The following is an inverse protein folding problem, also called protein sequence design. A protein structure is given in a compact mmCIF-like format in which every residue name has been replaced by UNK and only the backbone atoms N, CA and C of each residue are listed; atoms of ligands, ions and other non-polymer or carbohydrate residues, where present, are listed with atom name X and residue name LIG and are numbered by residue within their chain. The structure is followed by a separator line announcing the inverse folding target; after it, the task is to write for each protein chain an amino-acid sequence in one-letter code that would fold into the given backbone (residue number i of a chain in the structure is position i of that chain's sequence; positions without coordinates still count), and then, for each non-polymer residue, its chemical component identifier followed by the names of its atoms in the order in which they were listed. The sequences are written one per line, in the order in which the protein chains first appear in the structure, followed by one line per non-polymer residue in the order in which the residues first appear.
data_IF_100315807239
#
_entry.id   IF_100315807239
#
_cell.length_a   1.000
_cell.length_b   1.000
_cell.length_c   1.000
_cell.angle_alpha   90.00
_cell.angle_beta   90.00
_cell.angle_gamma   90.00
#
_symmetry.space_group_name_H-M   'P 1'
#
loop_
_entity.id
_entity.type
_entity.pdbx_description
1 polymer ?
#
# COMPACT_ATOMS: atom_id res chain seq x y z
N UNK A 1 -70.27 3.36 -25.71
CA UNK A 1 -69.86 4.66 -25.42
C UNK A 1 -68.82 4.41 -24.76
N UNK A 2 -67.28 4.45 -25.04
CA UNK A 2 -66.39 3.73 -25.06
C UNK A 2 -65.81 4.89 -23.63
N UNK A 3 -65.42 4.78 -22.42
CA UNK A 3 -64.88 5.68 -21.72
C UNK A 3 -63.82 5.63 -22.04
N UNK A 4 -62.83 6.25 -22.86
CA UNK A 4 -61.44 6.64 -22.51
C UNK A 4 -61.00 7.18 -21.23
N UNK A 5 -60.00 6.70 -20.58
CA UNK A 5 -59.59 6.93 -18.81
C UNK A 5 -59.15 8.47 -19.52
N UNK A 6 -59.06 9.29 -18.30
CA UNK A 6 -58.35 10.54 -18.58
C UNK A 6 -56.90 10.63 -18.70
N UNK A 7 -56.54 11.66 -19.44
CA UNK A 7 -55.18 11.22 -19.78
C UNK A 7 -54.43 11.20 -18.15
N UNK A 8 -54.57 11.86 -17.25
CA UNK A 8 -53.98 11.77 -16.32
C UNK A 8 -54.00 10.61 -15.66
N UNK A 9 -54.77 9.72 -15.43
CA UNK A 9 -54.84 8.37 -14.78
C UNK A 9 -53.72 7.45 -15.89
N UNK A 10 -53.98 7.68 -17.37
CA UNK A 10 -52.94 6.88 -18.07
C UNK A 10 -51.64 7.12 -17.99
N UNK A 11 -51.06 8.61 -17.30
CA UNK A 11 -49.62 9.06 -17.25
C UNK A 11 -49.21 8.23 -15.07
N UNK A 12 -50.26 8.31 -14.64
CA UNK A 12 -49.81 7.58 -13.42
C UNK A 12 -50.00 6.05 -13.82
N UNK A 13 -51.08 5.25 -14.03
CA UNK A 13 -50.39 4.06 -14.45
C UNK A 13 -48.95 3.55 -15.16
N UNK A 14 -48.45 4.89 -16.47
CA UNK A 14 -47.56 4.32 -17.29
C UNK A 14 -46.11 4.91 -16.31
N UNK A 15 -46.42 5.86 -15.63
CA UNK A 15 -45.14 6.32 -14.06
C UNK A 15 -45.20 5.00 -13.90
N UNK A 16 -45.87 4.64 -12.98
CA UNK A 16 -46.27 3.01 -12.15
C UNK A 16 -45.74 1.97 -12.86
N UNK A 17 -46.16 1.70 -14.05
CA UNK A 17 -45.64 0.55 -14.85
C UNK A 17 -44.12 0.98 -15.18
N UNK A 18 -43.28 2.09 -15.72
CA UNK A 18 -42.19 2.43 -15.42
C UNK A 18 -41.11 2.42 -14.43
N UNK A 19 -41.50 2.20 -12.99
CA UNK A 19 -40.83 2.19 -11.91
C UNK A 19 -40.58 0.68 -11.65
N UNK A 20 -41.65 -0.26 -11.56
CA UNK A 20 -40.99 -1.76 -11.85
C UNK A 20 -39.87 -2.01 -12.81
N UNK A 21 -40.44 -1.28 -14.11
CA UNK A 21 -39.46 -1.69 -15.41
C UNK A 21 -38.22 -1.26 -15.43
N UNK A 22 -37.85 -0.18 -14.47
CA UNK A 22 -36.38 0.68 -14.51
C UNK A 22 -35.58 -0.09 -13.17
N UNK A 23 -36.62 -0.62 -12.27
CA UNK A 23 -35.74 -1.74 -11.13
C UNK A 23 -35.50 -3.07 -11.83
N UNK A 24 -36.87 -3.53 -12.32
CA UNK A 24 -36.34 -4.85 -12.84
C UNK A 24 -34.99 -4.87 -13.97
N UNK A 25 -34.51 -3.97 -14.34
CA UNK A 25 -33.50 -3.39 -15.18
C UNK A 25 -32.33 -3.20 -14.64
N UNK A 26 -32.42 -2.37 -13.61
CA UNK A 26 -31.37 -2.03 -12.86
C UNK A 26 -30.64 -3.53 -12.35
N UNK A 27 -31.95 -4.61 -11.71
CA UNK A 27 -31.63 -5.23 -11.20
C UNK A 27 -30.66 -6.55 -11.92
N UNK A 28 -31.39 -7.15 -12.85
CA UNK A 28 -30.30 -7.56 -13.87
C UNK A 28 -29.87 -7.16 -14.50
N UNK A 29 -29.32 -5.67 -14.78
CA UNK A 29 -28.03 -5.57 -15.27
C UNK A 29 -26.94 -5.49 -14.04
N UNK A 30 -27.10 -5.41 -12.34
CA UNK A 30 -26.62 -5.59 -11.12
C UNK A 30 -26.31 -6.51 -11.36
N UNK A 31 -27.05 -8.41 -11.21
CA UNK A 31 -26.69 -9.63 -11.07
C UNK A 31 -25.86 -9.93 -12.56
N UNK A 32 -26.65 -9.49 -13.83
CA UNK A 32 -25.88 -10.06 -15.25
C UNK A 32 -24.51 -9.29 -15.63
N UNK A 33 -24.46 -8.54 -15.21
CA UNK A 33 -23.39 -7.54 -15.41
C UNK A 33 -22.50 -7.40 -14.85
N UNK A 34 -22.87 -6.49 -13.34
CA UNK A 34 -21.63 -5.76 -12.48
C UNK A 34 -21.20 -6.88 -11.77
N UNK A 35 -21.76 -7.65 -11.27
CA UNK A 35 -21.30 -8.49 -9.74
C UNK A 35 -20.15 -9.95 -10.90
N UNK A 36 -20.60 -10.32 -11.79
CA UNK A 36 -19.46 -10.98 -12.60
C UNK A 36 -18.28 -10.15 -12.62
N UNK A 37 -18.68 -8.63 -13.21
CA UNK A 37 -17.38 -8.00 -13.42
C UNK A 37 -16.60 -7.72 -11.88
N UNK A 38 -17.21 -7.20 -11.46
CA UNK A 38 -16.66 -7.12 -9.94
C UNK A 38 -15.99 -8.47 -9.57
N UNK A 39 -16.53 -9.72 -9.60
CA UNK A 39 -15.86 -10.82 -9.21
C UNK A 39 -14.67 -11.00 -10.21
N UNK A 40 -14.67 -10.72 -11.29
CA UNK A 40 -13.29 -10.51 -12.17
C UNK A 40 -12.39 -9.68 -12.20
N UNK A 41 -12.43 -8.55 -11.85
CA UNK A 41 -11.85 -7.51 -11.49
C UNK A 41 -10.84 -7.96 -10.31
N UNK A 42 -11.74 -8.19 -9.15
CA UNK A 42 -10.95 -8.65 -7.70
C UNK A 42 -9.83 -9.82 -8.38
N UNK A 43 -10.62 -10.51 -8.70
CA UNK A 43 -9.78 -11.94 -9.12
C UNK A 43 -8.26 -11.13 -9.59
N UNK A 44 -8.30 -10.50 -11.07
CA UNK A 44 -6.99 -9.47 -11.53
C UNK A 44 -6.61 -9.13 -10.80
N UNK A 45 -7.08 -8.21 -9.37
CA UNK A 45 -6.16 -8.32 -8.40
C UNK A 45 -5.61 -8.78 -7.39
N UNK A 46 -6.08 -9.92 -7.12
CA UNK A 46 -5.69 -10.93 -6.26
C UNK A 46 -4.45 -11.62 -6.96
N UNK A 47 -4.24 -11.95 -8.30
CA UNK A 47 -3.52 -12.48 -9.61
C UNK A 47 -2.56 -11.63 -9.41
N UNK A 48 -2.56 -10.16 -9.65
CA UNK A 48 -1.26 -9.07 -9.72
C UNK A 48 -0.73 -9.08 -8.75
N UNK A 49 -1.27 -9.06 -7.40
CA UNK A 49 -0.81 -9.07 -6.10
C UNK A 49 0.67 -10.38 -6.06
N UNK A 50 -0.49 -11.78 -6.16
CA UNK A 50 0.07 -12.70 -6.43
C UNK A 50 1.73 -12.08 -7.58
N UNK A 51 1.85 -12.17 -8.87
CA UNK A 51 2.61 -12.11 -8.96
C UNK A 51 3.57 -10.69 -8.87
N UNK A 52 3.14 -9.68 -8.36
CA UNK A 52 3.83 -8.47 -7.00
C UNK A 52 4.81 -8.93 -6.25
N UNK A 53 3.96 -9.93 -5.72
CA UNK A 53 5.04 -10.68 -4.83
C UNK A 53 6.12 -11.63 -5.15
N UNK A 54 6.02 -12.09 -6.31
CA UNK A 54 6.90 -12.95 -6.52
C UNK A 54 8.06 -12.51 -7.72
N UNK A 55 7.74 -11.05 -8.60
CA UNK A 55 8.52 -10.87 -9.35
C UNK A 55 9.07 -9.73 -8.71
N UNK A 56 8.61 -8.96 -7.47
CA UNK A 56 8.98 -7.96 -6.96
C UNK A 56 8.71 -6.44 -7.62
N UNK A 57 7.88 -6.28 -8.25
CA UNK A 57 7.23 -5.21 -9.31
C UNK A 57 5.93 -4.81 -9.25
N UNK A 58 5.34 -3.80 -9.23
CA UNK A 58 4.00 -3.35 -9.36
C UNK A 58 3.54 -3.58 -10.62
N UNK A 59 2.36 -4.21 -10.64
CA UNK A 59 1.68 -4.34 -11.88
C UNK A 59 0.14 -3.43 -12.18
N UNK A 60 0.07 -2.87 -13.36
CA UNK A 60 -1.48 -2.35 -13.40
C UNK A 60 -2.24 -3.11 -14.31
N UNK A 61 -3.41 -2.23 -13.97
CA UNK A 61 -4.86 -2.87 -14.12
C UNK A 61 -5.75 -1.60 -14.59
N UNK A 62 -6.31 -1.83 -15.81
CA UNK A 62 -7.10 -0.25 -16.59
C UNK A 62 -8.33 -0.86 -16.34
N UNK A 63 -9.50 -0.13 -15.71
CA UNK A 63 -11.11 0.16 -15.58
C UNK A 63 -11.46 -0.98 -14.31
N UNK A 64 -10.55 -0.88 -13.68
CA UNK A 64 -10.97 -1.72 -12.64
C UNK A 64 -11.90 -0.73 -11.73
N UNK A 65 -13.29 -0.79 -11.37
CA UNK A 65 -14.57 0.04 -10.53
C UNK A 65 -13.85 -0.15 -8.77
N UNK A 66 -14.17 1.04 -8.15
CA UNK A 66 -14.01 1.15 -6.95
C UNK A 66 -14.39 0.09 -6.32
N UNK A 67 -15.85 -0.59 -6.09
CA UNK A 67 -16.25 -1.39 -5.72
C UNK A 67 -15.95 -3.05 -5.71
N UNK A 68 -15.15 -2.73 -6.60
CA UNK A 68 -13.93 -3.94 -7.00
C UNK A 68 -13.09 -4.39 -5.50
N UNK A 69 -11.82 -3.13 -5.45
CA UNK A 69 -11.40 -2.98 -4.86
C UNK A 69 -11.64 -2.84 -3.40
N UNK A 70 -12.74 -2.27 -3.25
CA UNK A 70 -13.35 -2.13 -1.45
C UNK A 70 -13.97 -3.89 -1.09
N UNK A 71 -14.37 -4.59 -2.42
CA UNK A 71 -14.25 -6.14 -1.86
C UNK A 71 -13.61 -7.02 -2.02
N UNK A 72 -11.81 -6.67 -2.09
CA UNK A 72 -10.87 -6.98 -2.04
C UNK A 72 -10.23 -6.78 -0.43
N UNK A 73 -10.57 -5.36 0.16
CA UNK A 73 -10.13 -5.67 1.60
C UNK A 73 -11.41 -5.64 2.43
N UNK A 74 -12.35 -5.77 1.86
CA UNK A 74 -13.45 -6.04 3.00
C UNK A 74 -13.55 -7.48 3.64
N UNK A 75 -12.93 -8.34 2.32
CA UNK A 75 -13.32 -9.80 2.34
C UNK A 75 -11.93 -10.78 2.88
N UNK A 76 -10.91 -9.73 2.63
CA UNK A 76 -9.66 -10.44 3.10
C UNK A 76 -8.98 -9.83 3.92
N UNK A 77 -9.40 -8.26 4.18
CA UNK A 77 -8.64 -8.11 5.19
C UNK A 77 -8.69 -8.82 6.70
N UNK A 78 -7.08 -8.43 7.55
CA UNK A 78 -7.39 -8.94 9.00
C UNK A 78 -7.47 -7.80 10.29
N UNK A 79 -9.24 -8.06 10.62
CA UNK A 79 -9.72 -7.56 11.61
C UNK A 79 -8.89 -6.79 12.20
N UNK A 80 -7.87 -8.11 13.13
CA UNK A 80 -6.77 -7.22 13.95
C UNK A 80 -5.72 -6.37 13.56
N UNK A 81 -5.52 -6.52 12.13
CA UNK A 81 -4.44 -5.67 11.67
C UNK A 81 -5.42 -4.12 11.09
N UNK A 82 -6.27 -4.32 10.74
CA UNK A 82 -7.23 -3.28 10.10
C UNK A 82 -7.21 -2.27 11.86
N UNK A 83 -7.75 -2.77 13.13
CA UNK A 83 -7.72 -2.14 14.34
C UNK A 83 -5.85 -1.38 14.50
N UNK A 84 -5.36 -2.52 14.26
CA UNK A 84 -3.28 -1.49 14.72
C UNK A 84 -3.23 -0.77 14.02
N UNK A 85 -3.51 -0.34 12.28
CA UNK A 85 -3.37 0.47 11.90
C UNK A 85 -4.69 1.87 11.95
N UNK A 86 -5.79 1.73 12.45
CA UNK A 86 -6.63 2.25 12.41
C UNK A 86 -7.41 2.49 11.01
N UNK A 87 -7.70 1.66 10.26
CA UNK A 87 -7.94 1.42 8.75
C UNK A 87 -9.39 0.98 8.49
N UNK A 88 -10.08 2.23 9.24
CA UNK A 88 -11.80 1.84 8.90
C UNK A 88 -12.37 2.27 8.03
N UNK A 89 -12.51 1.49 7.18
CA UNK A 89 -12.57 1.56 5.62
C UNK A 89 -13.70 2.23 5.39
N UNK A 90 -13.64 3.30 4.67
CA UNK A 90 -14.02 3.29 2.74
C UNK A 90 -13.07 3.88 1.89
N UNK A 91 -11.83 4.52 2.49
CA UNK A 91 -10.74 4.80 1.19
C UNK A 91 -9.34 4.13 1.00
N UNK A 92 -9.57 2.68 1.78
CA UNK A 92 -7.74 2.13 2.10
C UNK A 92 -7.36 1.42 0.74
N UNK A 93 -6.28 2.55 0.37
CA UNK A 93 -5.46 1.92 -0.90
C UNK A 93 -4.29 0.84 -0.06
N UNK A 94 -4.20 0.71 1.40
CA UNK A 94 -3.15 -0.53 1.34
C UNK A 94 -3.61 -0.93 2.69
N UNK A 95 -3.13 -2.51 3.13
CA UNK A 95 -3.97 -2.83 4.04
C UNK A 95 -3.13 -4.65 4.03
N UNK A 96 -2.94 -5.34 5.31
CA UNK A 96 -2.65 -6.69 5.60
C UNK A 96 -3.96 -7.41 5.45
N UNK A 97 -3.55 -8.63 4.30
CA UNK A 97 -4.68 -9.28 3.97
C UNK A 97 -4.20 -11.24 4.15
N UNK A 98 -5.24 -11.71 4.25
CA UNK A 98 -4.81 -13.36 4.17
C UNK A 98 -6.14 -13.82 3.28
N UNK A 99 -4.68 -14.59 2.33
CA UNK A 99 -6.03 -15.38 1.49
C UNK A 99 -5.18 -17.13 1.12
N UNK A 100 -6.09 -18.34 1.49
CA UNK A 100 -6.19 -19.33 1.26
C UNK A 100 -4.89 -20.11 0.18
N UNK A 101 -4.75 -19.08 -0.31
CA UNK A 101 -3.78 -19.14 -1.97
C UNK A 101 -2.85 -18.53 -2.55
N UNK A 102 -2.91 -17.26 -1.32
CA UNK A 102 -1.64 -16.38 -1.74
C UNK A 102 -0.79 -16.44 -0.56
N UNK A 103 0.36 -16.26 -0.57
CA UNK A 103 1.38 -16.43 0.31
C UNK A 103 1.21 -17.80 1.38
N UNK A 104 1.04 -19.01 0.92
CA UNK A 104 0.80 -19.89 1.37
C UNK A 104 -0.40 -19.82 2.70
N UNK A 105 -1.59 -18.73 2.60
CA UNK A 105 -2.27 -18.59 3.05
C UNK A 105 -1.72 -17.54 4.37
N UNK A 106 -0.32 -17.06 4.46
CA UNK A 106 -0.07 -16.15 5.54
C UNK A 106 -0.16 -15.04 5.26
N UNK A 107 -0.36 -13.85 6.20
CA UNK A 107 -0.47 -12.44 5.91
C UNK A 107 0.22 -12.05 4.95
N UNK A 108 -0.01 -10.78 3.84
CA UNK A 108 0.90 -10.26 2.96
C UNK A 108 0.17 -9.22 3.32
N UNK A 109 1.10 -7.69 2.61
CA UNK A 109 0.51 -6.71 2.18
C UNK A 109 0.24 -6.07 1.11
N UNK A 110 -0.47 -5.91 0.77
CA UNK A 110 -1.34 -5.22 -0.63
C UNK A 110 -1.58 -3.70 -0.72
N UNK A 111 -0.99 -3.21 -1.48
CA UNK A 111 -1.36 -1.47 -2.15
C UNK A 111 -2.17 -1.52 -3.59
N UNK A 112 -2.91 -0.49 -3.63
CA UNK A 112 -3.53 -0.56 -4.34
C UNK A 112 -3.54 1.55 -4.35
N UNK A 113 -3.05 1.75 -5.82
CA UNK A 113 -2.71 3.07 -6.01
C UNK A 113 -3.55 3.66 -7.63
N UNK A 114 -4.60 4.62 -7.38
CA UNK A 114 -5.40 4.96 -8.63
C UNK A 114 -4.31 6.03 -9.47
N UNK A 115 -4.74 5.90 -10.36
CA UNK A 115 -3.68 6.99 -11.39
C UNK A 115 -4.43 7.28 -12.97
N UNK A 116 -5.45 8.26 -12.93
CA UNK A 116 -5.91 8.66 -14.25
C UNK A 116 -6.80 7.51 -14.93
N UNK A 117 -7.76 6.56 -14.30
CA UNK A 117 -8.21 5.32 -14.79
C UNK A 117 -8.18 3.84 -14.58
N UNK A 118 -6.04 3.93 -14.63
CA UNK A 118 -5.43 2.95 -14.04
C UNK A 118 -5.42 2.47 -12.64
N UNK A 119 -4.88 1.44 -12.12
CA UNK A 119 -4.52 1.32 -10.57
C UNK A 119 -3.64 0.45 -11.24
N UNK A 120 -2.73 0.99 -9.70
CA UNK A 120 -1.49 0.32 -9.87
C UNK A 120 -1.46 -0.61 -8.64
N UNK A 121 -1.35 -1.74 -8.66
CA UNK A 121 -1.41 -3.09 -7.21
C UNK A 121 0.49 -3.44 -7.10
N UNK A 122 0.80 -3.52 -5.55
CA UNK A 122 1.27 -3.86 -5.41
C UNK A 122 1.74 -4.79 -4.16
N UNK A 123 2.14 -5.44 -4.00
CA UNK A 123 1.92 -6.48 -2.53
C UNK A 123 3.59 -6.90 -2.57
N UNK A 124 3.61 -7.50 -1.11
CA UNK A 124 4.73 -8.03 -0.71
C UNK A 124 4.39 -9.06 0.87
N UNK A 125 5.13 -10.05 1.03
CA UNK A 125 5.06 -11.20 1.68
C UNK A 125 4.91 -10.30 3.65
N UNK A 126 3.64 -10.80 4.73
CA UNK A 126 4.16 -10.34 5.59
C UNK A 126 3.44 -8.65 5.73
N UNK A 127 4.00 -8.31 6.76
CA UNK A 127 3.92 -6.71 7.28
C UNK A 127 4.48 -5.67 7.05
N UNK A 128 5.07 -5.30 5.72
CA UNK A 128 5.58 -4.58 5.07
C UNK A 128 5.35 -2.80 5.14
N UNK A 129 5.94 -2.08 5.92
CA UNK A 129 5.80 -0.84 6.27
C UNK A 129 5.96 0.10 5.34
N UNK A 130 6.43 -0.01 4.18
CA UNK A 130 7.15 0.81 3.41
C UNK A 130 5.91 0.73 2.16
N UNK A 131 4.99 -0.20 2.59
CA UNK A 131 3.46 -0.47 1.51
C UNK A 131 2.55 0.06 2.46
N UNK A 132 2.44 0.32 4.04
CA UNK A 132 1.58 0.71 5.29
C UNK A 132 1.61 1.77 5.26
N UNK A 133 2.35 3.47 4.03
CA UNK A 133 1.80 4.20 4.66
C UNK A 133 1.44 5.24 2.93
N UNK A 134 0.78 6.28 3.53
CA UNK A 134 0.73 7.41 2.29
C UNK A 134 1.77 8.29 2.57
N UNK A 135 2.56 8.54 3.35
CA UNK A 135 3.64 9.62 3.44
C UNK A 135 5.16 9.25 2.53
N UNK A 136 4.74 8.28 2.56
CA UNK A 136 5.71 7.76 1.26
C UNK A 136 5.73 7.74 -0.05
N UNK A 137 6.75 8.63 -0.65
CA UNK A 137 6.64 8.63 -1.99
C UNK A 137 6.90 7.31 -2.80
N UNK A 138 7.54 6.46 -1.83
CA UNK A 138 8.16 5.43 -2.64
C UNK A 138 7.28 4.21 -3.54
N UNK A 139 5.72 4.98 -3.54
CA UNK A 139 4.81 4.27 -4.57
C UNK A 139 4.03 5.89 -5.21
N UNK A 140 4.25 6.75 -5.61
CA UNK A 140 3.16 8.36 -6.02
C UNK A 140 3.73 8.04 -7.66
N UNK A 141 2.15 7.87 -8.15
CA UNK A 141 2.42 8.02 -9.56
C UNK A 141 2.74 7.13 -10.70
N UNK A 142 2.04 5.92 -10.92
CA UNK A 142 2.15 5.64 -12.22
C UNK A 142 3.08 4.95 -12.89
N UNK A 143 4.69 5.04 -12.24
CA UNK A 143 5.85 4.41 -12.85
C UNK A 143 6.77 4.12 -11.33
N UNK A 144 6.05 2.50 -11.61
CA UNK A 144 7.24 2.11 -10.42
C UNK A 144 7.94 1.53 -11.38
N UNK A 145 9.37 2.30 -11.83
CA UNK A 145 10.69 1.21 -11.55
C UNK A 145 10.09 0.23 -10.12
N UNK A 146 10.34 -0.89 -10.28
CA UNK A 146 10.58 -1.64 -9.10
C UNK A 146 11.17 -1.20 -7.66
N UNK A 147 11.30 -1.06 -6.63
CA UNK A 147 12.61 -0.88 -5.80
C UNK A 147 13.96 -0.73 -6.19
N UNK A 148 14.90 0.11 -6.92
CA UNK A 148 15.82 -0.05 -7.87
C UNK A 148 16.92 -1.64 -7.01
N UNK A 149 16.78 -2.34 -8.09
CA UNK A 149 17.49 -3.88 -8.04
C UNK A 149 18.98 -3.46 -7.18
N UNK A 150 19.64 -2.35 -7.65
CA UNK A 150 21.24 -2.26 -7.41
C UNK A 150 21.02 -0.71 -6.74
N UNK A 151 21.63 -0.47 -5.43
CA UNK A 151 22.06 0.64 -4.49
C UNK A 151 23.45 0.62 -4.19
N UNK A 152 24.59 1.36 -4.77
CA UNK A 152 25.54 1.23 -3.90
C UNK A 152 25.60 2.03 -2.68
N UNK A 153 26.09 1.27 -1.70
CA UNK A 153 26.00 1.26 -0.04
C UNK A 153 28.01 1.15 0.01
N UNK A 154 28.50 2.37 0.66
CA UNK A 154 29.87 2.13 1.38
C UNK A 154 29.69 1.44 3.00
N UNK A 155 29.88 0.53 2.90
CA UNK A 155 29.87 -0.11 4.80
C UNK A 155 31.69 -0.15 4.78
N UNK A 156 31.81 0.92 6.07
CA UNK A 156 33.47 0.97 6.50
C UNK A 156 34.12 1.78 4.91
N UNK A 157 35.04 1.23 5.28
CA UNK A 157 36.40 2.27 3.61
C UNK A 157 35.84 1.17 2.33
N UNK A 158 35.09 0.20 1.82
CA UNK A 158 34.85 -0.13 0.46
C UNK A 158 33.36 0.74 -0.07
N UNK A 159 33.18 0.71 -1.18
CA UNK A 159 32.34 0.74 -1.69
C UNK A 159 31.84 -0.08 -2.95
N UNK A 160 30.51 -1.31 -1.90
CA UNK A 160 30.27 -2.35 -2.44
C UNK A 160 28.96 -2.32 -3.20
N UNK A 161 28.53 -2.35 -4.69
CA UNK A 161 27.70 -2.18 -5.34
C UNK A 161 26.30 -3.65 -4.51
N UNK A 162 25.77 -3.40 -3.81
CA UNK A 162 24.72 -4.15 -3.49
C UNK A 162 23.34 -4.16 -3.61
N UNK A 163 23.40 -5.71 -4.34
CA UNK A 163 22.12 -5.78 -5.16
C UNK A 163 21.20 -6.13 -3.69
N UNK A 164 20.07 -5.90 -3.68
CA UNK A 164 19.35 -6.07 -2.43
C UNK A 164 18.53 -6.99 -2.89
N UNK A 165 18.48 -8.45 -1.85
CA UNK A 165 17.88 -9.44 -2.28
C UNK A 165 16.23 -9.25 -1.19
N UNK A 166 16.23 -7.89 -0.29
CA UNK A 166 15.05 -7.69 -0.09
C UNK A 166 14.70 -7.06 -0.42
N UNK A 167 13.59 -6.59 -0.49
CA UNK A 167 12.78 -5.13 -1.44
C UNK A 167 12.54 -3.89 -0.14
N UNK A 168 12.96 -4.32 1.17
CA UNK A 168 13.02 -3.51 2.43
C UNK A 168 13.89 -2.50 2.92
N UNK A 169 15.14 -3.09 2.16
CA UNK A 169 16.40 -3.04 2.52
C UNK A 169 16.93 -1.51 1.47
N UNK A 170 15.91 -1.80 0.22
CA UNK A 170 15.97 -0.82 -1.42
C UNK A 170 15.22 0.57 -0.53
N UNK A 171 14.15 -0.18 0.37
CA UNK A 171 12.95 1.15 0.64
C UNK A 171 13.29 1.84 1.79
N UNK A 172 14.55 1.55 2.67
CA UNK A 172 15.24 1.95 3.44
C UNK A 172 16.27 3.19 3.09
N UNK A 173 16.63 2.62 1.93
CA UNK A 173 17.92 3.62 1.23
C UNK A 173 17.15 4.73 -0.11
N UNK A 174 16.26 4.59 -0.52
CA UNK A 174 15.29 5.12 -1.71
C UNK A 174 14.74 6.44 -0.41
N UNK A 175 14.56 6.03 0.95
CA UNK A 175 13.87 6.23 1.99
C UNK A 175 14.83 7.48 2.72
N UNK A 176 15.77 7.37 2.67
CA UNK A 176 16.81 8.18 2.74
C UNK A 176 17.19 9.34 1.96
N UNK A 177 17.18 8.72 0.41
CA UNK A 177 17.50 9.63 -0.37
C UNK A 177 16.63 10.80 -0.39
N UNK A 178 15.60 10.64 -0.25
CA UNK A 178 14.18 11.33 -0.20
C UNK A 178 13.92 12.07 0.72
N UNK A 179 14.36 12.27 1.80
CA UNK A 179 14.18 12.35 3.51
C UNK A 179 15.52 13.84 2.63
N UNK A 180 16.38 13.43 2.40
CA UNK A 180 17.81 14.31 2.29
C UNK A 180 17.55 15.24 1.33
N UNK A 181 16.93 15.26 0.59
CA UNK A 181 16.18 15.97 -0.94
C UNK A 181 15.48 16.55 -0.30
N UNK A 182 14.44 16.77 0.60
CA UNK A 182 13.12 17.13 0.96
C UNK A 182 13.12 18.00 2.37
N UNK A 183 14.15 17.32 2.91
CA UNK A 183 14.64 18.15 4.14
C UNK A 183 13.72 17.97 5.19
N UNK A 184 12.82 17.10 5.05
CA UNK A 184 11.60 16.78 5.83
C UNK A 184 11.48 15.77 7.07
N UNK A 185 11.27 15.78 7.86
CA UNK A 185 10.92 14.88 8.88
C UNK A 185 9.56 13.95 8.49
N UNK A 186 9.07 12.95 8.78
CA UNK A 186 8.55 12.21 8.31
C UNK A 186 8.03 11.26 10.21
N UNK A 187 6.73 11.01 9.72
CA UNK A 187 6.51 9.60 11.39
C UNK A 187 5.99 8.41 10.40
N UNK A 188 6.50 7.00 10.48
CA UNK A 188 6.18 6.05 10.26
C UNK A 188 5.70 5.32 11.19
N UNK A 189 4.47 4.97 11.71
CA UNK A 189 3.91 4.04 12.88
C UNK A 189 4.11 2.97 12.60
N UNK A 190 4.04 1.93 11.27
CA UNK A 190 4.18 1.05 10.83
C UNK A 190 5.77 0.36 10.49
N UNK A 191 6.84 1.49 10.81
CA UNK A 191 8.32 0.78 10.44
C UNK A 191 8.64 0.75 12.19
N UNK A 192 8.86 -0.28 12.70
CA UNK A 192 9.66 -0.33 14.05
C UNK A 192 10.73 -0.15 14.25
N UNK A 193 10.77 0.84 15.15
CA UNK A 193 12.44 1.11 15.89
C UNK A 193 13.54 -0.27 15.64
N UNK A 194 13.59 -1.21 16.52
CA UNK A 194 14.11 -2.51 16.32
C UNK A 194 14.58 -2.75 14.57
N UNK A 195 13.22 -2.57 13.57
CA UNK A 195 13.65 -3.26 12.42
C UNK A 195 14.33 -2.22 11.39
N UNK A 196 14.46 -0.74 11.79
CA UNK A 196 15.69 0.14 11.17
C UNK A 196 17.00 0.40 12.39
N UNK A 197 17.17 -0.75 13.54
CA UNK A 197 18.08 -1.01 14.02
C UNK A 197 18.70 -2.00 13.54
N UNK A 198 18.14 -3.15 13.08
CA UNK A 198 18.52 -4.11 12.57
C UNK A 198 19.20 -4.27 10.88
N UNK A 199 18.72 -3.02 10.39
CA UNK A 199 19.15 -2.43 8.99
C UNK A 199 20.46 -1.65 9.38
N UNK A 200 20.70 -0.60 10.25
CA UNK A 200 21.41 -0.04 10.15
C UNK A 200 22.91 -1.18 10.80
N UNK A 201 22.42 -2.18 11.93
CA UNK A 201 23.43 -3.15 12.04
C UNK A 201 23.74 -4.72 11.01
N UNK A 202 23.15 -4.68 10.37
CA UNK A 202 23.31 -5.91 9.20
C UNK A 202 24.35 -5.14 8.07
N UNK A 203 24.08 -3.12 7.64
CA UNK A 203 24.71 -2.99 7.04
C UNK A 203 26.44 -1.90 7.65
N UNK A 204 26.49 -2.42 9.04
CA UNK A 204 27.52 -1.78 9.91
C UNK A 204 27.66 -0.49 9.24
N UNK A 205 26.72 -0.04 9.13
CA UNK A 205 26.47 1.65 9.11
C UNK A 205 26.94 2.47 10.05
N UNK A 206 27.65 2.25 11.31
CA UNK A 206 27.99 3.31 12.24
C UNK A 206 26.59 3.53 13.26
N UNK A 207 25.84 3.29 14.18
CA UNK A 207 24.46 3.84 14.57
C UNK A 207 25.39 4.09 15.66
N UNK A 208 25.12 5.32 16.35
CA UNK A 208 25.42 6.41 17.97
C UNK A 208 23.20 5.83 18.07
N UNK A 209 23.23 5.94 19.34
CA UNK A 209 22.05 5.71 20.05
C UNK A 209 22.18 6.84 21.00
N UNK A 210 21.09 7.35 21.06
CA UNK A 210 20.69 8.35 21.91
C UNK A 210 20.42 7.42 23.34
N UNK A 211 20.35 7.87 24.64
CA UNK A 211 19.85 7.73 25.78
C UNK A 211 18.21 7.02 25.98
N UNK A 212 18.24 5.96 27.03
CA UNK A 212 17.21 5.73 27.25
C UNK A 212 16.11 5.22 26.05
N UNK A 213 17.24 4.34 24.43
CA UNK A 213 16.49 4.31 23.35
C UNK A 213 15.47 5.17 22.71
N UNK A 214 15.74 6.71 23.35
CA UNK A 214 14.72 7.78 22.39
C UNK A 214 14.91 7.82 21.05
N UNK A 215 16.26 7.34 20.28
CA UNK A 215 16.43 7.52 18.78
C UNK A 215 17.80 7.03 18.71
N UNK A 216 18.14 7.13 17.37
CA UNK A 216 19.21 6.40 16.68
C UNK A 216 19.98 7.52 15.47
N UNK A 217 20.94 7.71 15.18
CA UNK A 217 21.62 8.25 14.30
C UNK A 217 22.34 7.50 13.63
N UNK A 218 22.86 7.05 12.31
CA UNK A 218 23.39 6.39 11.75
C UNK A 218 23.97 7.08 10.42
N UNK A 219 24.74 6.75 9.52
CA UNK A 219 25.54 7.16 8.45
C UNK A 219 25.51 6.12 7.47
N UNK A 220 25.02 6.55 6.29
CA UNK A 220 25.11 5.69 5.40
C UNK A 220 25.54 6.53 3.77
N UNK A 221 26.62 5.81 2.79
CA UNK A 221 26.61 6.32 1.95
C UNK A 221 25.99 5.92 0.77
N UNK A 222 25.19 6.43 -0.05
CA UNK A 222 24.15 6.18 -1.16
C UNK A 222 24.67 6.40 -2.66
N UNK A 223 24.90 5.73 -3.63
CA UNK A 223 25.32 6.23 -4.76
C UNK A 223 26.94 6.74 -4.68
N UNK A 224 27.34 7.16 -3.99
CA UNK A 224 29.25 7.93 -3.49
C UNK A 224 28.01 9.86 -3.27
N UNK A 225 27.48 9.37 -2.84
CA UNK A 225 27.27 10.36 -1.95
C UNK A 225 26.87 9.80 -0.32
N UNK A 226 27.50 10.61 0.82
CA UNK A 226 27.39 10.37 2.28
C UNK A 226 25.86 11.49 2.60
N UNK A 227 24.97 10.36 3.34
CA UNK A 227 23.71 10.67 4.39
C UNK A 227 23.62 10.31 5.65
N UNK A 228 23.46 11.03 6.47
CA UNK A 228 22.95 10.61 7.68
C UNK A 228 21.33 10.49 8.30
N UNK A 229 20.78 9.57 8.72
CA UNK A 229 19.58 9.67 9.11
C UNK A 229 19.45 9.49 10.26
N UNK A 230 18.61 9.99 10.78
CA UNK A 230 17.93 10.36 12.60
C UNK A 230 16.72 9.40 12.57
N UNK A 231 16.50 8.95 13.39
CA UNK A 231 15.43 8.24 13.90
C UNK A 231 14.83 8.67 15.60
N UNK A 232 14.48 9.15 15.52
CA UNK A 232 13.50 9.35 16.98
C UNK A 232 12.60 7.62 17.63
N UNK A 233 12.49 7.33 18.16
CA UNK A 233 11.45 6.32 18.58
C UNK A 233 10.03 7.12 19.06
N UNK A 234 8.72 6.83 18.77
CA UNK A 234 7.83 7.49 19.01
C UNK A 234 6.98 6.90 20.32
N UNK A 235 8.00 5.90 20.62
CA UNK A 235 7.20 4.77 21.52
C UNK A 235 8.83 4.67 22.54
N UNK A 236 9.39 5.29 23.43
CA UNK A 236 10.77 4.86 24.03
C UNK A 236 10.40 3.98 25.31
N UNK A 237 9.13 3.86 26.18
CA UNK A 237 8.80 2.64 26.42
C UNK A 237 8.95 1.52 26.26
N UNK A 238 9.07 1.59 24.93
CA UNK A 238 9.02 0.35 23.89
C UNK A 238 10.29 0.07 23.20
N UNK A 239 11.42 -0.62 23.49
CA UNK A 239 12.88 -0.49 22.96
C UNK A 239 13.24 -0.88 21.42
N UNK A 240 12.50 -1.73 21.45
CA UNK A 240 12.68 -2.30 20.06
C UNK A 240 10.87 -1.94 19.22
N UNK A 241 10.14 -1.90 19.41
CA UNK A 241 9.15 -1.71 19.16
C UNK A 241 8.22 -0.25 19.31
N UNK A 242 7.09 -0.13 18.44
CA UNK A 242 6.78 1.78 18.05
C UNK A 242 7.09 2.28 16.97
N UNK A 243 6.17 3.00 16.42
CA UNK A 243 6.74 3.78 15.14
C UNK A 243 7.75 4.78 15.39
N UNK A 244 8.49 5.29 13.92
CA UNK A 244 9.75 5.51 14.26
C UNK A 244 9.56 7.17 13.46
N UNK A 245 10.00 8.52 13.93
CA UNK A 245 9.96 9.55 13.47
C UNK A 245 11.86 9.80 12.73
N UNK A 246 11.60 10.12 11.37
CA UNK A 246 12.54 10.23 10.67
C UNK A 246 13.08 11.12 9.97
N UNK A 247 14.27 11.59 9.61
CA UNK A 247 14.70 12.36 9.11
C UNK A 247 15.95 12.32 8.50
N UNK A 248 16.21 12.64 7.38
CA UNK A 248 17.50 12.72 6.61
C UNK A 248 18.47 13.55 6.11
N UNK A 249 19.46 13.43 5.88
CA UNK A 249 20.34 15.14 5.37
C UNK A 249 21.55 14.30 4.47
N UNK A 250 22.11 15.41 3.65
CA UNK A 250 23.50 14.83 2.67
C UNK A 250 24.44 15.67 3.37
#
# INVERSE_FOLDING_TARGET
MILFPRPRVLFLVALALAIPSWGASLFVFYLAFKRPYDKVARNAILALAKSSMEKRRAGQLVKVNRAAIEGVFSKFSDPAMTLKYGIGVPFVRWGILTHPMLNDGKPFTLRIDSNGGAINVEASPGEAWWLLTDQLWLGRRGTAPGLPANVRIKTGEEVEDQTFEDPENAAFCMLFMELAHRGEKIEVPSLSYGRLSDFAFDHKLGAEWFPDHMGMRFYVNLNGRDYWACADNLDPSKMDAGGVRLSAGH
#
